data_IF_453389247084
#
_entry.id   IF_453389247084
#
_cell.length_a   1.000
_cell.length_b   1.000
_cell.length_c   1.000
_cell.angle_alpha   90.00
_cell.angle_beta   90.00
_cell.angle_gamma   90.00
#
_symmetry.space_group_name_H-M   'P 1'
#
loop_
_entity.id
_entity.type
_entity.pdbx_description
1 polymer ?
#
# COMPACT_ATOMS: atom_id res chain seq x y z
N UNK A 1 -8.24 -22.17 -36.72
CA UNK A 1 -8.46 -22.04 -35.20
C UNK A 1 -7.51 -22.19 -34.74
N UNK A 2 -6.80 -23.83 -34.90
CA UNK A 2 -5.43 -23.87 -34.31
C UNK A 2 -4.21 -23.10 -34.18
N UNK A 3 -4.25 -22.48 -35.68
CA UNK A 3 -3.73 -21.15 -35.45
C UNK A 3 -3.46 -19.99 -34.85
N UNK A 4 -5.22 -19.48 -34.77
CA UNK A 4 -5.66 -18.27 -34.23
C UNK A 4 -5.48 -18.69 -32.28
N UNK A 5 -5.52 -19.78 -32.01
CA UNK A 5 -5.03 -20.02 -30.49
C UNK A 5 -3.51 -19.89 -30.36
N UNK A 6 -2.80 -20.53 -31.24
CA UNK A 6 -1.32 -20.02 -31.33
C UNK A 6 -0.86 -18.63 -30.93
N UNK A 7 -1.52 -18.27 -31.86
CA UNK A 7 -1.05 -16.77 -32.73
C UNK A 7 -1.44 -16.04 -31.20
N UNK A 8 -2.49 -16.25 -30.15
CA UNK A 8 -2.70 -15.81 -29.40
C UNK A 8 -2.30 -15.92 -28.12
N UNK A 9 -1.30 -17.41 -27.85
CA UNK A 9 -0.72 -17.61 -27.12
C UNK A 9 0.65 -16.77 -27.47
N UNK A 10 0.78 -16.75 -28.33
CA UNK A 10 2.23 -16.15 -28.91
C UNK A 10 2.10 -14.54 -28.16
N UNK A 11 0.94 -13.79 -28.39
CA UNK A 11 0.97 -12.47 -28.40
C UNK A 11 0.58 -12.59 -26.91
N UNK A 12 0.15 -13.14 -25.70
CA UNK A 12 0.35 -13.49 -24.69
C UNK A 12 1.84 -13.40 -24.07
N UNK A 13 2.60 -14.51 -24.62
CA UNK A 13 3.66 -14.80 -23.94
C UNK A 13 4.68 -13.18 -24.34
N UNK A 14 4.41 -12.66 -25.64
CA UNK A 14 4.94 -11.33 -25.56
C UNK A 14 4.37 -10.24 -25.04
N UNK A 15 3.63 -9.99 -24.31
CA UNK A 15 2.99 -8.90 -23.88
C UNK A 15 3.21 -9.31 -21.68
N UNK A 16 3.50 -10.44 -21.59
CA UNK A 16 4.11 -10.80 -20.74
C UNK A 16 5.71 -10.63 -20.21
N UNK A 17 6.35 -10.52 -21.57
CA UNK A 17 7.78 -9.57 -21.20
C UNK A 17 7.59 -8.16 -20.98
N UNK A 18 7.09 -7.61 -20.91
CA UNK A 18 7.29 -6.19 -20.56
C UNK A 18 8.00 -5.39 -21.46
N UNK A 19 8.93 -4.85 -20.87
CA UNK A 19 9.99 -4.48 -21.61
C UNK A 19 11.20 -4.77 -21.85
N UNK A 20 10.54 -6.31 -21.77
CA UNK A 20 11.94 -7.37 -22.87
C UNK A 20 12.81 -7.97 -21.42
N UNK A 21 13.41 -9.05 -21.42
CA UNK A 21 14.44 -10.01 -21.12
C UNK A 21 15.31 -9.12 -20.23
N UNK A 22 16.26 -8.42 -20.80
CA UNK A 22 16.76 -7.61 -20.50
C UNK A 22 16.98 -6.19 -19.16
N UNK A 23 15.51 -5.75 -19.68
CA UNK A 23 15.13 -4.82 -18.34
C UNK A 23 14.58 -5.80 -16.77
N UNK A 24 14.15 -7.01 -17.48
CA UNK A 24 13.51 -7.90 -16.33
C UNK A 24 14.61 -8.38 -15.65
N UNK A 25 15.77 -8.53 -16.02
CA UNK A 25 17.47 -9.23 -15.99
C UNK A 25 18.20 -7.49 -14.84
N UNK A 26 17.64 -6.32 -15.40
CA UNK A 26 18.11 -5.10 -14.77
C UNK A 26 17.13 -4.63 -13.31
N UNK A 27 15.94 -4.88 -13.12
CA UNK A 27 14.77 -4.53 -12.50
C UNK A 27 15.32 -5.35 -11.03
N UNK A 28 15.76 -7.41 -11.56
CA UNK A 28 16.19 -8.16 -10.55
C UNK A 28 17.43 -7.85 -9.81
N UNK A 29 18.34 -7.18 -10.95
CA UNK A 29 19.63 -7.07 -10.13
C UNK A 29 19.40 -5.74 -9.45
N UNK A 30 18.37 -5.38 -9.38
CA UNK A 30 18.05 -4.41 -7.67
C UNK A 30 17.51 -4.70 -6.86
N UNK A 31 17.15 -5.96 -6.70
CA UNK A 31 16.79 -6.83 -5.70
C UNK A 31 15.16 -6.59 -5.81
N UNK A 32 14.50 -5.98 -6.65
CA UNK A 32 13.09 -5.76 -7.02
C UNK A 32 12.42 -6.86 -7.70
N UNK A 33 10.94 -7.29 -7.78
CA UNK A 33 10.32 -8.33 -8.45
C UNK A 33 9.79 -7.42 -9.97
N UNK A 34 9.56 -8.32 -10.63
CA UNK A 34 8.90 -7.59 -12.11
C UNK A 34 7.88 -7.18 -11.33
N UNK A 35 6.19 -6.36 -12.38
CA UNK A 35 4.73 -6.26 -11.35
C UNK A 35 4.15 -7.22 -11.51
N UNK A 36 4.63 -8.75 -12.54
CA UNK A 36 3.63 -9.96 -12.81
C UNK A 36 4.52 -10.99 -10.77
N UNK A 37 4.92 -10.93 -11.01
CA UNK A 37 5.90 -11.35 -9.82
C UNK A 37 5.41 -10.96 -8.63
N UNK A 38 5.31 -9.63 -8.06
CA UNK A 38 4.51 -9.17 -7.23
C UNK A 38 3.13 -9.13 -6.86
N UNK A 39 2.16 -9.49 -8.19
CA UNK A 39 0.78 -9.90 -8.40
C UNK A 39 0.79 -11.27 -7.93
N UNK A 40 1.48 -12.48 -8.78
CA UNK A 40 1.71 -13.61 -8.09
C UNK A 40 1.90 -14.22 -6.60
N UNK A 41 2.81 -13.36 -6.03
CA UNK A 41 2.88 -13.53 -4.39
C UNK A 41 1.84 -12.63 -4.01
N UNK A 42 1.58 -11.82 -4.19
CA UNK A 42 0.32 -11.58 -3.27
C UNK A 42 -1.44 -12.27 -3.60
N UNK A 43 -1.01 -12.50 -4.65
CA UNK A 43 -2.76 -13.22 -4.65
C UNK A 43 -2.41 -14.60 -4.40
N UNK A 44 -3.81 -15.02 -4.11
CA UNK A 44 -3.74 -17.05 -4.35
C UNK A 44 -3.75 -17.53 -5.17
N UNK A 45 -3.31 -18.38 -5.27
CA UNK A 45 -2.63 -19.42 -6.25
C UNK A 45 -3.48 -19.99 -7.39
N UNK A 46 -3.11 -19.08 -8.71
CA UNK A 46 -4.20 -19.35 -10.34
C UNK A 46 -5.32 -18.66 -9.80
N UNK A 47 -5.53 -17.64 -9.15
CA UNK A 47 -6.43 -16.87 -8.68
C UNK A 47 -7.20 -15.22 -9.64
N UNK A 48 -5.78 -15.12 -10.33
CA UNK A 48 -5.91 -13.62 -11.01
C UNK A 48 -6.03 -13.67 -12.26
N UNK A 49 -7.37 -12.97 -12.41
CA UNK A 49 -7.99 -12.33 -14.01
C UNK A 49 -7.43 -11.25 -13.80
N UNK A 50 -6.88 -11.48 -15.46
CA UNK A 50 -5.99 -9.99 -16.03
C UNK A 50 -7.09 -9.06 -17.17
N UNK A 51 -7.32 -7.76 -16.98
CA UNK A 51 -7.81 -7.39 -17.89
C UNK A 51 -6.65 -5.99 -18.93
N UNK A 52 -7.62 -6.17 -20.12
CA UNK A 52 -6.83 -4.78 -20.85
C UNK A 52 -5.10 -5.10 -20.85
N UNK A 53 -4.72 -6.73 -21.10
CA UNK A 53 -3.40 -7.42 -21.37
C UNK A 53 -2.65 -6.85 -22.59
N UNK A 54 -3.50 -6.47 -23.55
CA UNK A 54 -3.27 -6.02 -24.75
C UNK A 54 -3.19 -4.72 -25.17
N UNK A 55 -3.73 -3.38 -24.31
CA UNK A 55 -4.16 -2.55 -24.65
C UNK A 55 -2.53 -1.76 -24.64
N UNK A 56 -2.55 -0.56 -25.69
CA UNK A 56 -1.58 0.14 -25.76
C UNK A 56 -1.62 1.50 -25.77
N UNK A 57 -1.05 2.22 -25.88
CA UNK A 57 -1.07 3.90 -25.88
C UNK A 57 -1.58 3.96 -27.32
N UNK A 58 -1.96 5.16 -27.07
CA UNK A 58 -2.50 6.18 -28.56
C UNK A 58 -1.99 7.11 -28.87
N UNK A 59 -0.82 7.79 -28.12
CA UNK A 59 0.01 8.71 -28.22
C UNK A 59 1.16 8.70 -29.80
N UNK A 60 1.19 9.61 -30.42
CA UNK A 60 2.17 9.94 -31.94
C UNK A 60 3.08 10.82 -31.78
N UNK A 61 3.18 11.62 -30.72
CA UNK A 61 4.09 12.38 -30.36
C UNK A 61 5.69 12.26 -30.13
N UNK A 62 6.36 12.97 -29.97
CA UNK A 62 7.60 12.14 -29.71
C UNK A 62 8.76 10.48 -30.30
N UNK A 63 7.74 10.20 -31.18
CA UNK A 63 7.85 9.25 -32.03
C UNK A 63 7.42 8.19 -31.24
N UNK A 64 6.30 8.17 -30.22
CA UNK A 64 5.50 6.96 -29.34
C UNK A 64 5.12 5.85 -30.49
N UNK A 65 5.08 6.48 -31.45
CA UNK A 65 3.85 5.46 -32.48
C UNK A 65 4.95 4.52 -32.74
N UNK A 66 5.75 4.43 -32.70
CA UNK A 66 6.64 3.39 -32.95
C UNK A 66 6.85 2.56 -32.08
N UNK A 67 6.79 2.43 -31.19
CA UNK A 67 7.12 2.01 -29.86
C UNK A 67 5.19 1.54 -29.01
N UNK A 68 5.00 0.57 -29.57
CA UNK A 68 3.87 0.17 -28.68
C UNK A 68 4.11 -1.16 -27.76
N UNK A 69 4.13 -1.04 -26.82
CA UNK A 69 4.12 -1.96 -25.93
C UNK A 69 2.87 -2.34 -25.01
N UNK A 70 2.43 -3.92 -25.25
CA UNK A 70 1.37 -4.11 -24.90
C UNK A 70 1.19 -3.99 -23.36
N UNK A 71 0.01 -3.64 -22.80
CA UNK A 71 -0.23 -3.55 -21.19
C UNK A 71 -0.07 -1.79 -20.81
N UNK A 72 1.02 -0.95 -22.13
CA UNK A 72 0.85 0.03 -21.84
C UNK A 72 1.87 0.84 -20.24
N UNK A 73 2.83 -0.59 -19.97
CA UNK A 73 3.34 -0.41 -18.37
C UNK A 73 2.70 -0.37 -17.11
N UNK A 74 1.30 -0.95 -17.18
CA UNK A 74 0.65 -1.55 -16.19
C UNK A 74 -0.48 -2.51 -16.04
N UNK A 75 -0.12 -3.61 -14.91
CA UNK A 75 -0.39 -5.24 -15.20
C UNK A 75 -2.14 -4.80 -13.85
N UNK A 76 -3.31 -4.88 -14.54
CA UNK A 76 -4.43 -4.78 -13.93
C UNK A 76 -5.57 -6.17 -13.94
N UNK A 77 -5.95 -5.88 -12.93
CA UNK A 77 -7.11 -7.12 -12.61
C UNK A 77 -8.04 -7.66 -11.51
N UNK A 78 -8.39 -8.17 -10.89
CA UNK A 78 -8.78 -8.85 -9.85
C UNK A 78 -8.27 -10.89 -9.21
N UNK A 79 -8.49 -10.48 -8.32
CA UNK A 79 -8.24 -12.25 -7.91
C UNK A 79 -8.67 -12.39 -6.60
N UNK A 80 -7.94 -12.91 -6.00
CA UNK A 80 -8.20 -13.53 -4.32
C UNK A 80 -7.21 -13.55 -3.30
N UNK A 81 -7.39 -13.19 -1.84
CA UNK A 81 -6.12 -12.78 -0.66
C UNK A 81 -7.48 -13.85 0.00
N UNK A 82 -6.70 -14.76 0.41
CA UNK A 82 -7.68 -15.65 1.28
C UNK A 82 -9.11 -16.08 0.71
N UNK A 83 -8.83 -16.64 -0.09
CA UNK A 83 -10.59 -16.70 -0.82
C UNK A 83 -11.10 -15.66 -0.88
N UNK A 84 -11.31 -14.43 -0.47
CA UNK A 84 -11.72 -13.34 -0.50
C UNK A 84 -11.37 -12.09 -1.93
N UNK A 85 -12.25 -11.67 -2.40
CA UNK A 85 -11.82 -10.81 -3.52
C UNK A 85 -11.02 -9.58 -3.28
N UNK A 86 -10.14 -9.24 -4.32
CA UNK A 86 -9.65 -8.35 -4.02
C UNK A 86 -9.37 -7.32 -5.97
N UNK A 87 -9.00 -6.48 -5.93
CA UNK A 87 -8.84 -5.75 -7.23
C UNK A 87 -7.43 -5.21 -6.51
N UNK A 88 -6.71 -5.28 -8.07
CA UNK A 88 -4.77 -4.96 -8.23
C UNK A 88 -4.43 -4.34 -9.47
N UNK A 89 -3.56 -3.63 -9.10
CA UNK A 89 -2.48 -2.69 -9.94
C UNK A 89 -1.30 -2.96 -9.89
N UNK A 90 -0.47 -3.58 -10.86
CA UNK A 90 0.91 -3.13 -10.89
C UNK A 90 1.66 -2.79 -11.72
N UNK A 91 2.59 -1.55 -11.82
CA UNK A 91 2.93 -0.91 -12.61
C UNK A 91 4.60 -1.61 -12.92
N UNK A 92 4.58 -1.53 -14.22
CA UNK A 92 5.95 -2.31 -14.64
C UNK A 92 6.94 -1.52 -15.09
N UNK A 93 7.49 -0.95 -14.30
CA UNK A 93 8.96 -0.10 -14.14
C UNK A 93 9.51 -0.54 -15.62
N UNK A 94 9.45 -1.45 -16.42
CA UNK A 94 10.32 -1.98 -17.21
C UNK A 94 9.72 -1.15 -18.47
N UNK A 95 8.79 -0.96 -18.32
CA UNK A 95 7.78 -0.38 -19.55
C UNK A 95 7.70 0.97 -19.72
N UNK A 96 8.73 1.77 -20.07
CA UNK A 96 8.22 3.33 -19.94
C UNK A 96 8.60 3.95 -18.80
N UNK A 97 9.50 3.27 -17.73
CA UNK A 97 9.62 3.86 -16.48
C UNK A 97 8.34 3.39 -15.77
N UNK A 98 7.58 2.89 -15.62
CA UNK A 98 6.20 2.47 -15.71
C UNK A 98 5.27 3.92 -15.69
N UNK A 99 6.14 4.91 -16.51
CA UNK A 99 5.13 6.26 -16.51
C UNK A 99 3.69 6.27 -16.97
N UNK A 100 3.10 6.85 -16.41
CA UNK A 100 1.53 7.16 -16.30
C UNK A 100 1.28 7.72 -17.72
N UNK A 101 0.24 7.06 -18.65
CA UNK A 101 0.00 7.81 -20.01
C UNK A 101 -1.59 7.80 -19.37
N UNK A 102 -2.28 8.08 -20.77
CA UNK A 102 -3.72 8.34 -20.81
C UNK A 102 -4.85 6.45 -20.57
N UNK A 103 -3.49 5.74 -21.47
CA UNK A 103 -4.50 4.31 -21.30
C UNK A 103 -3.96 3.51 -20.29
N UNK A 104 -2.71 3.84 -19.72
CA UNK A 104 -2.13 3.41 -18.42
C UNK A 104 -3.42 3.33 -17.16
N UNK A 105 -3.61 5.17 -16.95
CA UNK A 105 -4.68 5.53 -16.36
C UNK A 105 -6.19 4.92 -15.92
N UNK A 106 -6.46 4.98 -17.47
CA UNK A 106 -7.85 4.39 -18.26
C UNK A 106 -7.96 2.54 -17.55
N UNK A 107 -6.57 2.05 -17.53
CA UNK A 107 -7.37 0.81 -16.79
C UNK A 107 -7.19 0.71 -15.21
N UNK A 108 -5.96 1.45 -14.85
CA UNK A 108 -6.33 1.90 -13.22
C UNK A 108 -7.90 2.10 -12.76
N UNK A 109 -8.13 2.94 -13.85
CA UNK A 109 -9.65 3.31 -13.70
C UNK A 109 -11.01 2.23 -13.59
N UNK A 110 -10.70 1.20 -14.64
CA UNK A 110 -11.29 0.24 -15.10
C UNK A 110 -11.58 -0.73 -13.66
N UNK A 111 -10.20 -1.09 -13.08
CA UNK A 111 -10.72 -1.93 -11.68
C UNK A 111 -11.02 -0.99 -10.74
N UNK A 112 -10.92 0.67 -10.35
CA UNK A 112 -11.21 0.96 -9.46
C UNK A 112 -12.81 1.44 -9.44
N UNK A 113 -13.39 1.57 -10.56
CA UNK A 113 -14.70 1.90 -10.60
C UNK A 113 -15.43 0.44 -10.20
N UNK A 114 -14.93 -0.65 -11.00
CA UNK A 114 -15.40 -2.31 -10.68
C UNK A 114 -15.23 -2.79 -8.93
N UNK A 115 -13.92 -2.37 -8.49
CA UNK A 115 -13.25 -2.53 -6.87
C UNK A 115 -15.28 -1.68 -6.34
N UNK A 116 -15.38 -0.67 -6.29
CA UNK A 116 -16.68 -0.02 -5.93
C UNK A 116 -17.70 -0.37 -6.21
N UNK A 117 -18.06 -1.15 -7.76
CA UNK A 117 -18.92 -1.73 -7.70
C UNK A 117 -19.15 -2.98 -7.19
N UNK A 118 -18.39 -3.83 -6.61
CA UNK A 118 -18.24 -5.30 -6.29
C UNK A 118 -18.00 -5.18 -4.84
N UNK A 119 -17.95 -3.97 -3.86
CA UNK A 119 -17.56 -3.99 -3.23
C UNK A 119 -16.43 -4.13 -2.29
N UNK A 120 -15.30 -4.60 -3.21
CA UNK A 120 -13.90 -5.16 -2.52
C UNK A 120 -13.06 -4.09 -2.62
N UNK A 121 -11.37 -4.39 -1.58
CA UNK A 121 -10.40 -3.54 -1.73
C UNK A 121 -9.91 -3.47 -2.86
N UNK A 122 -8.92 -2.32 -3.27
CA UNK A 122 -8.04 -1.98 -4.60
C UNK A 122 -6.48 -1.74 -3.48
N UNK A 123 -5.33 -2.45 -4.02
CA UNK A 123 -4.53 -2.80 -4.11
C UNK A 123 -3.40 -2.32 -5.05
N UNK A 124 -3.14 -1.12 -5.13
CA UNK A 124 -2.24 -0.46 -5.86
C UNK A 124 -0.55 -0.62 -5.67
N UNK A 125 0.52 -1.56 -6.19
CA UNK A 125 1.65 -1.84 -6.12
C UNK A 125 2.18 -0.98 -7.42
N UNK A 126 3.03 -0.08 -6.72
CA UNK A 126 3.40 2.02 -7.42
C UNK A 126 5.32 1.41 -7.71
N UNK A 127 5.79 1.50 -8.66
CA UNK A 127 6.55 1.57 -9.05
C UNK A 127 7.14 1.85 -10.62
N UNK A 128 6.82 3.67 -10.60
CA UNK A 128 6.89 4.56 -11.52
C UNK A 128 7.39 6.00 -11.74
N UNK A 129 8.24 6.07 -12.43
CA UNK A 129 8.90 7.61 -12.88
C UNK A 129 8.03 8.56 -12.79
N UNK A 130 6.71 8.57 -12.62
CA UNK A 130 5.57 9.45 -12.69
C UNK A 130 4.76 9.91 -14.26
N UNK A 131 4.65 10.79 -14.37
CA UNK A 131 3.61 11.12 -15.48
C UNK A 131 4.51 10.72 -16.77
N UNK A 132 3.63 10.53 -17.76
CA UNK A 132 4.42 10.29 -19.19
C UNK A 132 4.33 11.40 -20.17
N UNK A 133 5.71 12.44 -20.10
CA UNK A 133 6.11 13.81 -20.23
C UNK A 133 5.34 13.55 -21.85
N UNK A 134 5.82 12.58 -22.73
CA UNK A 134 5.58 12.25 -24.35
C UNK A 134 3.92 12.76 -24.37
N UNK A 135 2.89 12.64 -23.56
CA UNK A 135 1.64 12.41 -23.77
C UNK A 135 1.11 14.10 -23.00
N UNK A 136 2.07 14.98 -22.12
CA UNK A 136 1.45 15.87 -22.03
C UNK A 136 0.38 16.00 -20.86
N UNK A 137 -0.86 16.97 -21.22
CA UNK A 137 -2.04 17.31 -20.29
C UNK A 137 -2.54 15.89 -20.13
N UNK A 138 -2.92 14.54 -21.47
CA UNK A 138 -3.41 13.64 -21.10
C UNK A 138 -3.11 12.84 -19.94
N UNK A 139 -1.53 13.01 -20.00
CA UNK A 139 -1.31 12.43 -18.83
C UNK A 139 -1.19 12.74 -17.38
N UNK A 140 -1.32 13.93 -17.45
CA UNK A 140 -1.90 14.49 -16.35
C UNK A 140 -3.72 14.56 -15.65
N UNK A 141 -4.42 14.30 -16.90
CA UNK A 141 -6.02 14.68 -16.94
C UNK A 141 -6.22 12.58 -16.54
N UNK A 142 -5.02 12.03 -16.84
CA UNK A 142 -4.98 10.59 -16.46
C UNK A 142 -5.31 10.52 -14.86
N UNK A 143 -4.24 11.17 -13.97
CA UNK A 143 -3.83 11.25 -12.89
C UNK A 143 -4.84 11.61 -12.69
N UNK A 144 -5.81 12.90 -12.53
CA UNK A 144 -7.04 13.20 -12.00
C UNK A 144 -8.19 12.34 -12.09
N UNK A 145 -8.13 11.52 -13.19
CA UNK A 145 -9.12 10.32 -13.00
C UNK A 145 -9.19 9.28 -12.37
N UNK A 146 -7.77 8.98 -11.66
CA UNK A 146 -7.20 8.29 -10.90
C UNK A 146 -7.62 8.55 -9.09
N UNK A 147 -7.52 10.08 -9.42
CA UNK A 147 -7.00 10.59 -8.20
C UNK A 147 -8.84 11.00 -7.46
N UNK A 148 -10.10 11.21 -8.61
CA UNK A 148 -11.01 11.39 -8.58
C UNK A 148 -11.97 10.33 -8.10
N UNK A 149 -11.15 8.78 -8.35
CA UNK A 149 -11.46 7.31 -7.79
C UNK A 149 -10.80 7.47 -6.32
N UNK A 150 -9.83 7.54 -6.39
CA UNK A 150 -9.47 7.63 -4.42
C UNK A 150 -10.57 8.00 -3.65
N UNK A 151 -10.78 9.37 -4.14
CA UNK A 151 -11.52 10.21 -3.04
C UNK A 151 -12.88 9.17 -2.84
N UNK A 152 -13.74 9.29 -4.21
CA UNK A 152 -15.06 8.38 -4.45
C UNK A 152 -14.71 7.06 -3.73
N UNK A 153 -13.52 6.15 -3.40
CA UNK A 153 -13.85 4.98 -3.02
C UNK A 153 -13.22 5.08 -1.28
N UNK A 154 -12.78 6.21 -0.96
CA UNK A 154 -12.41 6.71 0.39
C UNK A 154 -13.60 6.72 1.70
N UNK A 155 -13.15 5.29 2.17
CA UNK A 155 -14.48 4.99 2.87
C UNK A 155 -15.60 4.45 2.57
N UNK A 156 -15.14 3.80 1.20
CA UNK A 156 -16.46 2.60 0.83
C UNK A 156 -15.92 1.55 0.57
N UNK A 157 -14.75 1.16 0.24
CA UNK A 157 -13.85 0.43 0.00
C UNK A 157 -12.30 0.23 0.43
N UNK A 158 -11.85 -0.15 1.31
CA UNK A 158 -9.76 -0.18 1.64
C UNK A 158 -9.38 -0.21 0.49
N UNK A 159 -8.54 0.89 0.46
CA UNK A 159 -7.18 1.02 -0.38
C UNK A 159 -6.22 1.02 -0.11
N UNK A 160 -5.23 0.69 -0.24
CA UNK A 160 -3.74 -0.25 -0.05
C UNK A 160 -2.86 0.45 -0.75
N UNK A 161 -1.79 0.88 -0.54
CA UNK A 161 -0.90 1.31 -1.85
C UNK A 161 0.30 0.64 -1.13
N UNK A 162 1.18 0.11 -1.92
CA UNK A 162 2.75 -0.19 -1.48
C UNK A 162 3.00 0.33 -2.91
N UNK A 163 4.91 1.14 -2.11
CA UNK A 163 5.68 1.25 -3.03
C UNK A 163 6.60 0.77 -3.09
N UNK A 164 6.68 -0.19 -4.22
CA UNK A 164 7.81 -0.90 -4.38
C UNK A 164 9.21 -0.22 -5.73
N UNK A 165 8.84 0.81 -5.38
CA UNK A 165 10.02 1.62 -6.64
C UNK A 165 10.22 2.91 -6.44
N UNK A 166 10.26 3.71 -7.80
CA UNK A 166 10.27 5.16 -7.55
C UNK A 166 9.01 5.43 -7.47
N UNK A 167 8.71 6.46 -7.44
CA UNK A 167 7.14 7.40 -7.05
C UNK A 167 7.03 8.81 -6.98
N UNK A 168 7.28 9.58 -7.97
CA UNK A 168 7.42 10.73 -8.22
C UNK A 168 6.63 11.96 -8.99
N UNK A 169 6.95 13.33 -8.92
CA UNK A 169 5.33 14.02 -9.00
C UNK A 169 4.08 13.82 -8.67
N UNK A 170 3.24 13.54 -9.58
CA UNK A 170 2.04 13.43 -9.88
C UNK A 170 1.83 11.69 -9.15
N UNK A 171 2.57 11.23 -9.26
CA UNK A 171 2.59 9.66 -8.77
C UNK A 171 2.14 9.69 -7.01
N UNK A 172 2.67 10.18 -6.72
CA UNK A 172 2.66 10.35 -5.03
C UNK A 172 1.01 10.91 -4.72
N UNK A 173 0.44 11.55 -5.50
CA UNK A 173 -1.06 11.78 -4.94
C UNK A 173 -1.81 10.83 -4.75
N UNK A 174 -1.92 10.15 -5.61
CA UNK A 174 -3.09 8.81 -5.18
C UNK A 174 -2.73 8.04 -4.30
N UNK A 175 -1.32 7.42 -3.94
CA UNK A 175 -0.79 7.05 -2.58
C UNK A 175 -1.39 7.62 -1.79
N UNK A 176 -1.01 8.89 -1.60
CA UNK A 176 -1.55 10.03 -0.33
C UNK A 176 -2.69 10.01 0.00
N UNK A 177 -4.07 9.86 -1.00
CA UNK A 177 -5.16 9.34 -0.79
C UNK A 177 -5.88 8.23 -0.59
N UNK A 178 -5.47 7.06 -0.50
CA UNK A 178 -5.13 5.64 0.01
C UNK A 178 -5.14 5.49 1.20
N UNK A 179 -6.09 4.26 2.38
CA UNK A 179 -5.67 4.91 3.43
C UNK A 179 -4.25 3.96 4.01
N UNK A 180 -3.52 3.06 3.49
CA UNK A 180 -2.55 3.04 3.97
C UNK A 180 -1.08 2.88 2.76
N UNK A 181 -0.37 3.37 3.07
CA UNK A 181 0.92 3.21 2.36
C UNK A 181 2.15 2.46 3.15
N UNK A 182 2.26 1.35 2.19
CA UNK A 182 3.58 0.87 2.87
C UNK A 182 4.65 1.02 1.54
N UNK A 183 5.93 0.72 1.86
CA UNK A 183 7.42 1.03 1.45
C UNK A 183 8.62 0.12 1.30
N UNK A 184 9.36 -0.21 0.73
CA UNK A 184 9.88 -1.38 0.54
C UNK A 184 11.15 -0.41 0.95
N UNK A 185 12.50 -0.48 1.81
CA UNK A 185 13.63 -0.29 2.38
C UNK A 185 14.37 -0.20 0.99
N UNK A 186 15.31 0.79 1.08
CA UNK A 186 15.79 1.04 -0.12
C UNK A 186 16.32 1.05 -1.53
N UNK A 187 14.74 0.17 -2.22
CA UNK A 187 14.41 0.52 -3.33
C UNK A 187 13.33 1.10 -4.09
N UNK A 188 12.33 1.86 -2.65
CA UNK A 188 11.51 2.83 -2.87
C UNK A 188 11.66 4.25 -2.57
N UNK A 189 11.16 4.98 -3.16
CA UNK A 189 11.06 6.71 -2.60
C UNK A 189 9.98 7.35 -3.16
N UNK A 190 9.48 8.33 -2.44
CA UNK A 190 8.27 9.25 -2.67
C UNK A 190 8.89 10.61 -2.64
N UNK A 191 8.72 11.57 -3.98
CA UNK A 191 8.61 13.07 -3.68
C UNK A 191 7.69 13.41 -4.40
N UNK A 192 6.92 15.01 -4.10
CA UNK A 192 6.64 15.86 -4.88
C UNK A 192 8.19 16.50 -5.95
N UNK A 193 8.60 16.51 -5.33
CA UNK A 193 9.68 17.59 -6.53
C UNK A 193 11.21 16.44 -6.10
N UNK A 194 11.71 16.00 -7.16
CA UNK A 194 13.07 15.38 -7.30
C UNK A 194 14.23 16.23 -7.01
N UNK A 195 15.16 15.68 -6.56
CA UNK A 195 16.71 16.47 -5.94
C UNK A 195 17.17 17.04 -6.60
N UNK A 196 17.35 17.34 -8.27
CA UNK A 196 17.81 17.83 -9.46
C UNK A 196 17.15 19.26 -9.12
N UNK A 197 15.98 18.81 -8.93
CA UNK A 197 15.00 20.06 -9.11
C UNK A 197 15.03 21.04 -7.61
N UNK A 198 15.36 20.50 -6.41
CA UNK A 198 15.67 21.03 -5.24
C UNK A 198 16.74 21.57 -5.38
N UNK A 199 18.13 21.10 -5.73
CA UNK A 199 19.31 21.89 -6.09
C UNK A 199 19.35 22.83 -6.60
N UNK A 200 18.72 23.28 -7.81
CA UNK A 200 18.72 23.64 -9.00
C UNK A 200 17.74 25.41 -8.45
N UNK A 201 17.01 24.92 -7.68
CA UNK A 201 15.82 25.96 -6.97
C UNK A 201 16.78 26.33 -5.55
N UNK A 202 17.12 25.57 -4.60
CA UNK A 202 17.34 26.14 -3.45
C UNK A 202 18.81 25.76 -2.62
N UNK A 203 19.71 25.33 -3.95
CA UNK A 203 21.44 25.15 -3.71
C UNK A 203 21.29 23.88 -2.82
N UNK A 204 20.22 23.12 -2.38
CA UNK A 204 20.73 22.13 -1.36
C UNK A 204 20.85 20.77 -2.21
N UNK A 205 21.73 19.76 -1.74
CA UNK A 205 22.22 18.52 -2.10
C UNK A 205 22.01 17.85 -1.34
N UNK A 206 20.72 16.93 -1.87
CA UNK A 206 20.48 15.58 -1.28
C UNK A 206 19.95 14.74 -2.07
N UNK A 207 19.92 13.36 -1.26
CA UNK A 207 20.24 12.04 -2.28
C UNK A 207 18.03 11.71 -2.59
N UNK A 208 18.04 11.00 -3.22
CA UNK A 208 16.92 10.58 -3.44
C UNK A 208 16.27 9.78 -1.97
N UNK A 209 16.80 8.75 -1.15
CA UNK A 209 16.95 8.08 -0.12
C UNK A 209 16.73 9.02 1.28
N UNK A 210 17.82 10.24 0.77
CA UNK A 210 17.39 11.57 2.22
C UNK A 210 16.19 12.38 1.89
N UNK A 211 15.87 12.27 0.53
CA UNK A 211 14.30 13.59 0.42
C UNK A 211 13.40 12.83 0.81
N UNK A 212 13.51 11.26 0.22
CA UNK A 212 12.13 10.60 0.36
C UNK A 212 11.65 8.96 0.35
N UNK A 213 12.88 8.55 0.82
CA UNK A 213 13.56 7.10 0.92
C UNK A 213 12.30 6.63 2.76
N UNK A 214 12.31 5.56 2.40
CA UNK A 214 11.21 4.65 3.21
C UNK A 214 11.77 5.19 4.68
N UNK A 215 12.79 4.99 5.18
CA UNK A 215 12.67 5.94 6.33
C UNK A 215 12.71 7.07 6.61
N UNK A 216 12.60 8.02 5.79
CA UNK A 216 12.39 9.65 5.89
C UNK A 216 10.89 9.43 5.97
N UNK A 217 9.82 8.63 5.51
CA UNK A 217 8.08 8.49 5.76
C UNK A 217 7.74 7.92 6.60
N UNK A 218 8.52 7.03 7.19
CA UNK A 218 7.89 5.91 8.31
C UNK A 218 8.42 6.58 9.61
N UNK A 219 9.18 7.36 9.59
CA UNK A 219 9.87 8.25 10.71
C UNK A 219 9.06 9.66 11.12
N UNK A 220 10.06 10.61 10.25
CA UNK A 220 9.87 12.15 9.90
C UNK A 220 8.47 12.57 9.36
N UNK A 221 8.05 12.42 8.36
CA UNK A 221 6.87 12.65 7.49
C UNK A 221 5.66 12.68 7.54
N UNK A 222 5.33 11.51 8.81
CA UNK A 222 4.27 10.72 8.76
C UNK A 222 3.58 10.38 8.07
N UNK A 223 4.06 10.06 6.44
CA UNK A 223 3.38 9.45 5.04
C UNK A 223 3.22 8.24 4.84
N UNK A 224 4.32 7.41 5.37
CA UNK A 224 4.74 5.81 5.19
C UNK A 224 3.81 5.47 6.52
N UNK A 225 3.17 4.45 6.27
CA UNK A 225 2.25 3.26 7.67
C UNK A 225 3.22 2.15 8.10
N UNK A 226 4.15 1.64 7.40
CA UNK A 226 5.22 1.04 7.44
C UNK A 226 6.31 0.91 6.57
N UNK A 227 7.75 0.17 7.00
CA UNK A 227 8.82 0.04 5.49
C UNK A 227 8.94 -1.26 6.10
N UNK A 228 9.44 -2.27 4.82
CA UNK A 228 9.55 -3.60 5.17
C UNK A 228 10.75 -3.69 4.12
N UNK A 229 11.76 -5.00 4.87
CA UNK A 229 12.97 -4.84 4.34
C UNK A 229 12.93 -5.39 2.79
N UNK A 230 12.39 -6.05 2.03
CA UNK A 230 12.32 -6.47 0.65
C UNK A 230 10.33 -6.77 0.08
N UNK A 231 10.38 -6.95 -1.42
CA UNK A 231 9.37 -7.07 -1.98
C UNK A 231 8.46 -7.82 -1.39
N UNK A 232 9.02 -9.52 -0.97
CA UNK A 232 8.32 -10.49 -0.75
C UNK A 232 7.62 -10.12 0.98
N UNK A 233 8.31 -9.75 1.78
CA UNK A 233 8.09 -9.31 3.00
C UNK A 233 7.16 -8.25 2.90
N UNK A 234 6.81 -7.48 2.59
CA UNK A 234 5.99 -6.09 1.91
C UNK A 234 4.67 -6.75 1.78
N UNK A 235 4.28 -7.70 0.92
CA UNK A 235 3.90 -8.93 -0.32
C UNK A 235 2.59 -9.54 1.20
N UNK A 236 3.50 -9.94 1.56
CA UNK A 236 3.09 -11.13 2.70
C UNK A 236 2.36 -10.25 4.15
N UNK A 237 3.19 -9.43 4.18
CA UNK A 237 2.59 -8.39 5.39
C UNK A 237 0.92 -7.71 4.77
N UNK A 238 0.97 -7.04 3.43
CA UNK A 238 0.06 -6.87 3.23
C UNK A 238 -1.14 -7.68 3.40
N UNK A 239 -0.92 -9.39 2.43
CA UNK A 239 -1.74 -10.27 2.96
C UNK A 239 -2.08 -10.37 4.43
N UNK A 240 -1.33 -10.11 5.33
CA UNK A 240 -2.14 -10.17 6.92
C UNK A 240 -2.58 -9.25 7.37
N UNK A 241 -2.65 -7.79 7.03
CA UNK A 241 -3.19 -6.35 6.94
C UNK A 241 -4.70 -6.39 6.52
N UNK A 242 -4.71 -7.12 4.89
CA UNK A 242 -5.88 -7.72 4.54
C UNK A 242 -7.17 -8.30 4.99
N UNK A 243 -6.67 -9.69 5.56
CA UNK A 243 -7.14 -10.02 7.04
C UNK A 243 -7.99 -9.52 8.10
N UNK A 244 -7.31 -8.79 8.79
CA UNK A 244 -8.04 -7.70 9.30
C UNK A 244 -9.01 -6.88 9.28
N UNK A 245 -9.22 -6.37 7.57
CA UNK A 245 -9.83 -5.23 7.08
C UNK A 245 -11.21 -5.56 6.62
N UNK A 246 -12.11 -4.73 6.42
CA UNK A 246 -13.68 -5.54 6.12
C UNK A 246 -13.16 -5.24 4.27
N UNK A 247 -14.26 -6.28 3.61
CA UNK A 247 -14.04 -5.97 2.29
C UNK A 247 -14.49 -4.31 1.85
N UNK A 248 -15.34 -3.97 2.44
CA UNK A 248 -16.14 -2.74 2.15
C UNK A 248 -16.73 -2.23 3.30
N UNK A 249 -17.04 -1.12 3.58
CA UNK A 249 -17.84 -0.73 4.75
C UNK A 249 -19.26 -0.95 5.06
N UNK A 250 -19.39 -2.12 4.21
CA UNK A 250 -21.05 -2.70 4.62
C UNK A 250 -20.72 -4.35 5.16
N UNK A 251 -19.88 -5.01 5.23
CA UNK A 251 -19.80 -5.71 5.05
C UNK A 251 -19.11 -6.36 6.81
N UNK A 252 -18.81 -5.26 7.66
CA UNK A 252 -18.52 -6.00 8.81
C UNK A 252 -17.14 -6.32 8.73
N UNK A 253 -16.83 -6.17 10.06
CA UNK A 253 -15.10 -7.28 10.55
C UNK A 253 -15.29 -8.47 10.08
N UNK A 254 -14.10 -9.32 9.42
CA UNK A 254 -14.15 -10.86 9.43
C UNK A 254 -14.32 -11.47 10.06
N UNK A 255 -14.39 -12.72 10.48
CA UNK A 255 -14.62 -13.43 11.68
C UNK A 255 -13.70 -14.56 11.25
N UNK A 256 -12.40 -14.91 11.93
CA UNK A 256 -12.24 -15.86 12.14
C UNK A 256 -12.35 -17.27 13.10
N UNK A 257 -11.72 -18.70 12.98
CA UNK A 257 -11.58 -19.21 14.16
C UNK A 257 -10.10 -18.83 15.02
N UNK A 258 -10.85 -18.60 16.04
CA UNK A 258 -9.29 -18.01 16.88
C UNK A 258 -9.23 -19.31 17.74
N UNK A 259 -8.04 -19.43 18.36
CA UNK A 259 -6.89 -19.92 18.80
C UNK A 259 -6.92 -19.86 20.36
N UNK A 260 -7.71 -18.95 21.15
CA UNK A 260 -7.67 -18.37 22.77
C UNK A 260 -9.11 -18.64 23.20
N UNK A 261 -8.77 -18.15 24.64
CA UNK A 261 -10.02 -17.99 25.60
C UNK A 261 -10.21 -16.99 25.82
N UNK A 262 -11.97 -16.46 25.91
CA UNK A 262 -12.58 -15.08 26.15
C UNK A 262 -12.55 -14.94 27.86
N UNK A 263 -12.30 -15.90 28.44
CA UNK A 263 -12.33 -15.64 29.57
C UNK A 263 -11.01 -15.71 30.53
N UNK A 264 -9.74 -15.80 29.48
CA UNK A 264 -8.00 -15.62 30.05
C UNK A 264 -8.19 -14.51 30.96
N UNK A 265 -7.49 -15.01 32.15
CA UNK A 265 -7.40 -14.06 33.36
C UNK A 265 -5.51 -14.25 33.04
N UNK A 266 -4.71 -13.10 33.31
CA UNK A 266 -3.33 -13.05 32.93
C UNK A 266 -2.92 -11.88 34.35
N UNK A 267 -3.19 -12.88 35.40
CA UNK A 267 -2.59 -12.33 36.68
C UNK A 267 -1.36 -11.44 36.85
N UNK A 268 -0.18 -11.30 35.60
CA UNK A 268 0.99 -10.53 35.62
C UNK A 268 0.56 -8.84 35.32
N UNK A 269 -0.41 -9.02 34.75
CA UNK A 269 -1.36 -7.26 34.97
C UNK A 269 -1.00 -6.76 36.16
N UNK A 270 -1.41 -7.75 36.88
CA UNK A 270 -1.56 -6.70 38.19
C UNK A 270 -0.39 -6.33 38.76
N UNK A 271 0.61 -6.72 38.36
CA UNK A 271 1.95 -5.96 38.22
C UNK A 271 2.66 -4.77 37.42
N UNK A 272 2.15 -4.69 36.40
CA UNK A 272 2.63 -3.75 35.24
C UNK A 272 2.83 -2.63 35.12
N UNK A 273 1.66 -2.09 36.20
CA UNK A 273 2.07 -0.40 36.60
C UNK A 273 2.83 -0.63 38.03
N UNK A 274 4.19 0.10 37.41
CA UNK A 274 5.20 0.33 38.16
C UNK A 274 4.55 1.13 39.63
N UNK A 275 4.98 1.32 40.75
CA UNK A 275 4.50 1.89 42.30
C UNK A 275 5.68 3.20 42.40
N UNK A 276 6.46 2.82 41.43
CA UNK A 276 7.20 4.23 41.03
C UNK A 276 6.83 5.46 40.09
N UNK A 277 5.70 6.50 40.29
CA UNK A 277 5.26 7.08 39.38
C UNK A 277 5.78 7.81 38.12
N UNK A 278 7.37 7.61 38.14
CA UNK A 278 8.32 8.54 37.61
C UNK A 278 8.77 7.03 36.92
N UNK A 279 8.37 6.10 36.70
CA UNK A 279 9.11 4.73 35.70
C UNK A 279 7.86 4.53 35.10
N UNK A 280 8.37 4.25 33.67
CA UNK A 280 7.50 3.93 32.54
C UNK A 280 7.00 2.19 32.07
N UNK A 281 6.02 2.15 31.53
CA UNK A 281 6.07 0.90 31.05
C UNK A 281 5.80 0.52 29.98
N UNK A 282 5.84 -0.92 29.12
CA UNK A 282 5.28 -0.85 27.77
C UNK A 282 4.15 -1.13 28.02
N UNK A 283 3.31 -0.18 27.32
CA UNK A 283 2.19 -0.26 26.70
C UNK A 283 1.59 -1.52 25.93
N UNK A 284 2.98 -1.96 25.05
CA UNK A 284 2.59 -2.97 24.01
C UNK A 284 2.36 -4.16 24.67
N UNK A 285 2.89 -4.34 25.48
CA UNK A 285 2.91 -5.34 26.92
C UNK A 285 1.21 -5.67 27.12
N UNK A 286 0.71 -4.76 27.58
CA UNK A 286 -0.82 -5.05 27.67
C UNK A 286 -1.76 -4.94 26.73
N UNK A 287 -1.18 -4.57 25.43
CA UNK A 287 -1.89 -4.55 24.34
C UNK A 287 -1.68 -6.52 23.90
N UNK A 288 -0.69 -6.74 23.41
CA UNK A 288 -0.29 -8.24 23.09
C UNK A 288 -1.13 -9.31 24.33
N UNK A 289 -1.51 -8.85 25.69
CA UNK A 289 -1.86 -9.50 26.18
C UNK A 289 -3.47 -9.52 26.19
N UNK A 290 -3.97 -8.45 26.06
CA UNK A 290 -5.07 -8.38 25.46
C UNK A 290 -5.82 -9.31 24.23
N UNK A 291 -4.66 -9.08 23.24
CA UNK A 291 -4.82 -9.83 21.75
C UNK A 291 -5.55 -11.48 21.80
N UNK A 292 -6.36 -11.40 21.47
CA UNK A 292 -6.22 -12.88 20.66
C UNK A 292 -5.01 -13.24 20.50
N UNK A 293 -4.01 -14.67 20.76
CA UNK A 293 -2.99 -14.75 19.85
C UNK A 293 -1.85 -14.17 20.44
N UNK A 294 -1.88 -13.22 20.88
CA UNK A 294 -0.79 -12.32 20.88
C UNK A 294 -0.77 -11.62 19.96
N UNK A 295 -1.61 -11.59 19.03
CA UNK A 295 -0.72 -10.74 17.52
C UNK A 295 -1.80 -9.61 17.58
N UNK A 296 -0.81 -8.69 17.01
CA UNK A 296 -0.68 -7.28 16.99
C UNK A 296 0.13 -6.52 15.49
N UNK A 297 -0.45 -6.40 14.70
CA UNK A 297 -0.61 -5.42 13.60
C UNK A 297 -0.56 -3.88 13.76
N UNK A 298 0.82 -3.72 14.11
CA UNK A 298 0.91 -2.29 14.56
C UNK A 298 1.02 -1.47 13.32
N UNK A 299 0.55 0.11 13.18
CA UNK A 299 0.44 0.79 12.11
C UNK A 299 1.55 2.07 12.47
N UNK A 300 2.48 2.46 11.40
CA UNK A 300 3.18 3.61 12.02
C UNK A 300 3.78 3.51 13.25
N UNK A 301 4.28 2.16 13.26
CA UNK A 301 5.27 1.78 14.66
C UNK A 301 6.53 2.87 14.73
N UNK A 302 7.07 3.11 13.36
CA UNK A 302 8.46 4.23 13.51
C UNK A 302 8.33 5.75 13.65
N UNK A 303 6.88 5.95 13.81
CA UNK A 303 6.44 7.55 13.70
C UNK A 303 5.85 7.67 14.90
N UNK A 304 5.41 9.16 15.54
CA UNK A 304 4.95 9.45 16.91
C UNK A 304 4.75 8.36 18.05
N UNK A 305 5.54 7.57 18.52
CA UNK A 305 6.17 6.31 19.42
C UNK A 305 4.96 6.86 20.50
N UNK A 306 5.11 8.00 20.98
CA UNK A 306 4.26 8.00 22.25
C UNK A 306 2.63 7.78 22.06
N UNK A 307 2.05 7.71 20.83
CA UNK A 307 0.71 6.83 20.35
C UNK A 307 0.72 5.85 19.89
N UNK A 308 0.46 4.42 20.69
CA UNK A 308 0.51 3.01 19.50
C UNK A 308 -0.75 3.52 19.25
N UNK A 309 -1.14 2.60 17.27
CA UNK A 309 -2.04 2.39 16.58
C UNK A 309 -2.04 1.11 16.22
N UNK A 310 -2.72 0.47 15.72
CA UNK A 310 -3.14 -0.96 15.28
C UNK A 310 -4.10 -1.98 15.13
N UNK A 311 -3.58 -3.07 14.67
CA UNK A 311 -5.16 -4.41 14.93
C UNK A 311 -4.81 -5.44 15.34
N UNK A 312 -5.85 -5.77 16.00
CA UNK A 312 -6.03 -6.89 17.13
C UNK A 312 -6.87 -7.93 16.34
N UNK A 313 -7.11 -9.09 16.93
CA UNK A 313 -8.50 -9.48 17.42
C UNK A 313 -8.58 -9.83 18.87
N UNK A 314 -10.29 -9.97 18.97
CA UNK A 314 -11.09 -10.46 20.22
C UNK A 314 -12.00 -11.34 19.69
N UNK A 315 -12.20 -12.60 20.27
CA UNK A 315 -12.68 -13.79 19.43
C UNK A 315 -13.17 -13.70 18.52
N UNK A 316 -11.84 -13.69 17.69
CA UNK A 316 -11.55 -14.09 16.18
C UNK A 316 -12.15 -12.59 15.39
N UNK A 317 -12.28 -11.87 15.99
CA UNK A 317 -12.67 -10.27 15.27
C UNK A 317 -12.00 -9.13 15.60
N UNK A 318 -11.84 -8.60 14.39
CA UNK A 318 -11.26 -6.95 14.32
C UNK A 318 -11.48 -6.03 15.12
N UNK A 319 -10.41 -5.62 15.65
CA UNK A 319 -10.43 -4.25 16.89
C UNK A 319 -9.23 -3.64 16.26
N UNK A 320 -9.52 -2.32 16.25
CA UNK A 320 -8.43 -1.46 16.28
C UNK A 320 -8.27 -1.19 17.48
N UNK A 321 -6.98 -0.91 17.91
CA UNK A 321 -6.08 -0.19 19.03
C UNK A 321 -5.93 0.75 19.21
N UNK A 322 -5.66 1.84 20.11
CA UNK A 322 -5.35 3.53 20.14
C UNK A 322 -4.94 3.59 21.75
N UNK A 323 -3.69 2.90 21.83
CA UNK A 323 -3.03 3.52 23.50
C UNK A 323 -1.72 4.39 23.49
N UNK A 324 -1.77 5.41 24.34
CA UNK A 324 -0.40 5.82 25.06
C UNK A 324 0.69 4.81 25.47
N UNK A 325 1.92 5.75 25.00
CA UNK A 325 2.79 4.89 25.71
C UNK A 325 3.71 5.48 26.27
N UNK A 326 3.85 5.24 27.18
CA UNK A 326 4.20 5.89 28.65
C UNK A 326 5.95 5.88 28.44
N UNK A 327 6.70 4.63 27.93
CA UNK A 327 8.23 4.90 27.37
C UNK A 327 9.00 5.93 26.44
N UNK A 328 7.83 6.73 25.77
CA UNK A 328 8.30 7.60 24.86
C UNK A 328 7.69 9.07 25.34
N UNK A 329 7.83 10.17 25.29
CA UNK A 329 7.62 11.48 25.89
C UNK A 329 6.49 11.46 26.92
N UNK A 330 6.90 9.94 27.82
CA UNK A 330 5.37 9.83 28.79
C UNK A 330 4.31 9.88 28.73
N UNK A 331 4.29 9.39 27.44
CA UNK A 331 3.03 8.95 26.50
C UNK A 331 2.22 10.29 26.41
N UNK A 332 2.29 11.69 26.20
CA UNK A 332 1.81 12.94 26.39
C UNK A 332 1.25 12.99 24.86
N UNK A 333 0.44 13.43 24.55
CA UNK A 333 -0.31 13.98 23.11
C UNK A 333 0.24 15.50 22.20
N UNK A 334 0.73 15.14 21.23
CA UNK A 334 1.13 16.10 20.60
C UNK A 334 0.59 16.51 19.00
N UNK A 335 1.17 16.90 18.11
CA UNK A 335 0.57 17.09 16.72
C UNK A 335 0.47 15.88 15.83
N UNK A 336 1.71 15.63 15.85
CA UNK A 336 2.00 14.01 15.38
C UNK A 336 1.03 12.98 16.00
N UNK A 337 1.34 12.86 17.37
CA UNK A 337 0.73 11.83 18.00
C UNK A 337 -1.16 11.79 17.28
N UNK A 338 -1.23 13.05 17.70
CA UNK A 338 -2.87 13.29 17.39
C UNK A 338 -3.40 13.22 15.85
N UNK A 339 -2.44 13.44 15.00
CA UNK A 339 -2.93 13.21 13.58
C UNK A 339 -2.56 11.68 13.53
N UNK A 340 -1.91 11.02 13.49
CA UNK A 340 -1.78 9.67 13.66
C UNK A 340 -2.87 8.72 14.13
N UNK A 341 -3.35 9.13 15.43
CA UNK A 341 -4.51 8.40 15.91
C UNK A 341 -5.81 8.88 15.53
N UNK A 342 -6.08 9.76 15.04
CA UNK A 342 -6.98 10.91 14.45
C UNK A 342 -7.48 9.93 12.94
N UNK A 343 -6.23 9.91 11.95
CA UNK A 343 -6.73 9.23 11.18
C UNK A 343 -7.05 7.66 11.28
N UNK A 344 -6.09 7.19 12.11
CA UNK A 344 -6.70 5.42 12.45
C UNK A 344 -7.90 5.58 12.85
N UNK A 345 -8.51 6.29 13.73
CA UNK A 345 -10.29 6.35 14.38
C UNK A 345 -10.99 6.77 13.57
N UNK A 346 -10.60 7.21 12.53
CA UNK A 346 -11.27 7.76 11.43
C UNK A 346 -11.41 6.50 10.35
N UNK A 347 -10.26 6.00 9.69
CA UNK A 347 -10.69 4.88 8.81
C UNK A 347 -11.33 3.44 9.92
N UNK A 348 -10.88 3.09 11.09
CA UNK A 348 -11.70 1.90 11.65
C UNK A 348 -12.95 2.07 11.88
N UNK A 349 -13.36 3.63 12.36
CA UNK A 349 -15.13 3.88 12.16
C UNK A 349 -15.51 4.04 10.41
N UNK A 350 -15.20 4.03 9.67
CA UNK A 350 -15.66 4.50 8.55
C UNK A 350 -15.80 2.58 7.43
N UNK A 351 -15.35 2.04 8.59
CA UNK A 351 -15.40 0.39 8.02
C UNK A 351 -15.83 -0.69 9.02
N UNK A 352 -16.38 0.31 10.40
CA UNK A 352 -16.94 -0.40 11.06
C UNK A 352 -16.48 -1.34 12.05
N UNK A 353 -15.32 -1.21 12.51
CA UNK A 353 -13.74 -1.81 13.19
C UNK A 353 -14.02 -1.24 14.43
N UNK A 354 -14.36 -2.01 15.75
CA UNK A 354 -14.82 -1.56 17.24
C UNK A 354 -13.08 -0.88 17.60
N UNK A 355 -13.25 0.25 18.29
CA UNK A 355 -11.98 0.61 18.76
C UNK A 355 -11.90 0.37 20.55
N UNK A 356 -11.30 0.17 20.90
CA UNK A 356 -10.52 -0.40 22.45
C UNK A 356 -9.76 0.71 22.16
N UNK A 357 -9.24 1.67 23.44
CA UNK A 357 -8.36 3.00 23.60
C UNK A 357 -8.14 2.46 25.24
N UNK A 358 -6.77 2.03 25.05
CA UNK A 358 -6.22 1.93 26.59
C UNK A 358 -5.24 3.49 26.92
N UNK A 359 -5.71 4.19 28.26
CA UNK A 359 -5.17 5.10 28.49
C UNK A 359 -4.42 5.30 29.12
N UNK A 360 -3.29 6.56 29.21
CA UNK A 360 -2.26 6.46 30.30
C UNK A 360 -1.67 7.83 29.52
N UNK A 361 -2.04 8.80 29.78
CA UNK A 361 -1.85 10.52 28.84
C UNK A 361 -1.16 11.48 29.74
#
# INVERSE_FOLDING_TARGET
MKDILQELEDRRMVARKGGGEKRIEAQHGKGKLTARERIEILLDEGSFEEFDMFKAHRCTDFGMADSQIPGDGVVTGWGTINGRLVYVFSQDFTVFGGSLSETHAEKIVKIMDMAVQNGAPVIGLNDSGGARIQEGVASLAGYADVFQRNIMASGVVPQISVIMGPCAGGAVYSPAMTDFIFMVRDSSYMFVTGPDVVKTVTNEVVTAEELGGASTHTKKSSVADGAFDNDVEALDEIRRLFDFLPLNNRSGVPVRPFFDSPDRVDSSLDTLIPDNPNQPYDMKELIRKLADEGDFYEIQAEHAANIVTGYIRLEGRTVGVVANQPMVLAGVLDIDSSRKAARFVRFCDAFEIPILTLVDV
#
